data_IF_132059565124
#
_entry.id   IF_132059565124
#
_cell.length_a   1.000
_cell.length_b   1.000
_cell.length_c   1.000
_cell.angle_alpha   90.00
_cell.angle_beta   90.00
_cell.angle_gamma   90.00
#
_symmetry.space_group_name_H-M   'P 1'
#
loop_
_entity.id
_entity.type
_entity.pdbx_description
1 polymer ?
#
# COMPACT_ATOMS: atom_id res chain seq x y z
N UNK A 1 -5.35 -27.46 12.54
CA UNK A 1 -6.09 -26.24 13.40
C UNK A 1 -5.16 -24.71 12.66
N UNK A 2 -3.79 -25.02 13.24
CA UNK A 2 -2.85 -23.40 12.97
C UNK A 2 -2.72 -23.65 11.76
N UNK A 3 -1.83 -24.80 11.00
CA UNK A 3 -1.33 -24.87 9.50
C UNK A 3 -2.93 -24.09 8.22
N UNK A 4 -3.82 -24.75 9.14
CA UNK A 4 -4.96 -25.20 7.99
C UNK A 4 -5.49 -23.96 8.23
N UNK A 5 -5.66 -22.47 9.03
CA UNK A 5 -5.96 -21.32 9.17
C UNK A 5 -5.20 -20.49 8.50
N UNK A 6 -3.78 -20.55 8.97
CA UNK A 6 -2.49 -19.88 8.04
C UNK A 6 -3.12 -20.25 6.20
N UNK A 7 -3.18 -21.11 6.17
CA UNK A 7 -3.77 -21.78 4.59
C UNK A 7 -4.76 -21.17 4.09
N UNK A 8 -5.69 -21.44 4.73
CA UNK A 8 -7.04 -20.21 4.68
C UNK A 8 -6.88 -18.68 4.56
N UNK A 9 -6.26 -18.04 5.69
CA UNK A 9 -5.97 -16.95 5.24
C UNK A 9 -4.55 -16.01 3.94
N UNK A 10 -3.82 -17.31 3.60
CA UNK A 10 -3.27 -16.78 2.38
C UNK A 10 -4.14 -17.09 1.35
N UNK A 11 -5.28 -18.00 1.29
CA UNK A 11 -6.09 -18.12 0.29
C UNK A 11 -7.07 -17.23 0.37
N UNK A 12 -7.55 -16.46 1.50
CA UNK A 12 -8.32 -14.88 1.12
C UNK A 12 -7.37 -13.89 1.15
N UNK A 13 -6.07 -13.81 1.49
CA UNK A 13 -5.48 -12.45 1.04
C UNK A 13 -5.26 -12.31 -0.41
N UNK A 14 -4.73 -13.68 -0.99
CA UNK A 14 -4.97 -13.63 -2.71
C UNK A 14 -5.76 -13.42 -3.26
N UNK A 15 -7.33 -13.72 -2.59
CA UNK A 15 -8.33 -13.64 -3.30
C UNK A 15 -8.73 -12.46 -3.52
N UNK A 16 -8.30 -11.77 -2.07
CA UNK A 16 -8.62 -10.15 -2.15
C UNK A 16 -8.31 -9.18 -3.06
N UNK A 17 -9.52 -8.65 -4.26
CA UNK A 17 -9.14 -7.76 -4.81
C UNK A 17 -8.33 -5.96 -3.89
N UNK A 18 -9.07 -6.25 -2.44
CA UNK A 18 -8.11 -5.15 -1.85
C UNK A 18 -6.92 -5.11 -1.39
N UNK A 19 -6.54 -6.95 -1.20
CA UNK A 19 -5.24 -7.39 -0.76
C UNK A 19 -4.15 -7.14 -1.21
N UNK A 20 -4.79 -7.00 -2.84
CA UNK A 20 -3.53 -7.08 -4.02
C UNK A 20 -2.85 -6.45 -4.67
N UNK A 21 -2.99 -5.34 -3.98
CA UNK A 21 -1.84 -3.56 -4.05
C UNK A 21 -0.94 -3.75 -3.51
N UNK A 22 -1.16 -4.07 -2.06
CA UNK A 22 -0.20 -3.52 -0.96
C UNK A 22 0.00 -4.77 -0.29
N UNK A 23 -1.12 -5.18 0.57
CA UNK A 23 -0.66 -6.06 1.58
C UNK A 23 -0.34 -7.34 1.37
N UNK A 24 -0.60 -8.16 0.24
CA UNK A 24 -0.17 -9.21 -0.19
C UNK A 24 1.47 -9.44 0.30
N UNK A 25 2.26 -8.43 -0.17
CA UNK A 25 3.41 -7.90 -0.62
C UNK A 25 4.03 -7.76 1.00
N UNK A 26 3.34 -6.66 1.53
CA UNK A 26 4.17 -6.21 3.21
C UNK A 26 3.71 -7.21 3.77
N UNK A 27 2.83 -8.15 3.81
CA UNK A 27 2.44 -9.59 4.96
C UNK A 27 2.44 -10.80 4.55
N UNK A 28 4.03 -11.15 4.24
CA UNK A 28 3.98 -12.67 3.84
C UNK A 28 4.04 -13.18 4.57
N UNK A 29 3.82 -13.28 6.44
CA UNK A 29 3.62 -14.09 6.93
C UNK A 29 2.21 -13.71 8.13
N UNK A 30 1.59 -14.65 8.64
CA UNK A 30 1.02 -14.78 9.83
C UNK A 30 0.97 -14.47 11.13
N UNK A 31 1.48 -12.86 11.50
CA UNK A 31 1.86 -13.02 12.51
C UNK A 31 2.03 -11.45 13.34
N UNK A 32 2.79 -11.04 14.26
CA UNK A 32 2.29 -9.66 14.31
C UNK A 32 3.43 -8.71 14.03
N UNK A 33 2.65 -7.66 13.19
CA UNK A 33 3.64 -6.57 13.07
C UNK A 33 4.66 -6.32 13.09
N UNK A 34 5.94 -5.84 13.06
CA UNK A 34 7.03 -5.51 13.88
C UNK A 34 6.72 -3.53 14.02
N UNK A 35 5.73 -3.14 13.03
CA UNK A 35 5.32 -1.08 13.20
C UNK A 35 4.90 -1.44 14.36
N UNK A 36 3.28 -2.38 14.87
CA UNK A 36 2.91 -1.77 15.72
C UNK A 36 3.32 -2.29 17.48
N UNK A 37 4.24 -2.48 17.26
CA UNK A 37 5.23 -2.74 18.71
C UNK A 37 6.39 -2.18 18.62
N UNK A 38 7.30 -1.14 18.05
CA UNK A 38 8.26 -0.90 17.74
C UNK A 38 8.50 0.42 17.62
N UNK A 39 7.70 0.81 16.79
CA UNK A 39 6.95 2.56 16.18
C UNK A 39 6.58 3.17 17.04
N UNK A 40 6.82 4.43 17.29
CA UNK A 40 6.00 5.51 17.68
C UNK A 40 4.75 5.81 17.92
N UNK A 41 3.95 6.04 18.67
CA UNK A 41 2.42 5.84 18.31
C UNK A 41 1.98 6.57 16.98
N UNK A 42 2.63 7.83 17.24
CA UNK A 42 2.27 8.60 15.57
C UNK A 42 2.12 8.04 14.18
N UNK A 43 3.73 7.55 14.39
CA UNK A 43 3.85 6.12 13.03
C UNK A 43 3.23 5.44 12.79
N UNK A 44 2.36 4.83 14.21
CA UNK A 44 1.90 3.27 13.96
C UNK A 44 0.38 3.60 13.48
N UNK A 45 0.18 5.07 13.96
CA UNK A 45 -1.51 5.08 13.23
C UNK A 45 -0.98 5.34 11.55
N UNK A 46 -0.42 5.83 11.42
CA UNK A 46 0.14 6.42 10.51
C UNK A 46 0.14 5.15 9.48
N UNK A 47 1.24 4.01 9.57
CA UNK A 47 1.17 2.40 8.82
C UNK A 47 -0.13 1.90 9.21
N UNK A 48 -1.00 1.98 9.90
CA UNK A 48 -2.20 1.10 10.16
C UNK A 48 -3.24 2.03 9.08
N UNK A 49 -3.06 3.09 8.93
CA UNK A 49 -4.26 3.80 8.20
C UNK A 49 -3.66 3.26 6.48
N UNK A 50 -2.45 3.07 6.42
CA UNK A 50 -1.55 2.62 5.15
C UNK A 50 -1.97 1.07 4.75
N UNK A 51 -1.64 0.05 5.86
CA UNK A 51 -2.58 -0.90 5.99
C UNK A 51 -3.57 -1.76 6.04
N UNK A 52 -4.36 -0.31 6.58
CA UNK A 52 -5.74 -0.54 6.33
C UNK A 52 -6.93 0.47 4.82
N UNK A 53 -5.93 0.36 4.37
CA UNK A 53 -6.74 1.59 3.23
C UNK A 53 -7.84 2.45 3.80
N UNK A 54 -7.07 3.04 5.36
CA UNK A 54 -7.61 4.08 5.83
C UNK A 54 -7.20 5.51 5.49
N UNK A 55 -7.05 5.64 4.08
CA UNK A 55 -6.43 7.04 3.39
C UNK A 55 -7.17 7.35 2.38
N UNK A 56 -6.74 8.81 1.55
CA UNK A 56 -7.52 9.24 0.49
C UNK A 56 -6.62 9.20 -0.71
N UNK A 57 -5.92 8.26 -0.96
CA UNK A 57 -5.09 7.91 -2.08
C UNK A 57 -6.52 8.04 -3.54
N UNK A 58 -6.34 8.21 -4.50
CA UNK A 58 -6.89 8.32 -5.48
C UNK A 58 -8.10 6.77 -5.38
N UNK A 59 -7.14 5.87 -5.23
CA UNK A 59 -7.06 3.99 -5.05
C UNK A 59 -8.79 3.95 -4.33
N UNK A 60 -8.55 4.70 -2.97
CA UNK A 60 -9.61 4.55 -2.19
C UNK A 60 -10.60 5.73 -2.13
N UNK A 61 -10.93 6.64 -2.57
CA UNK A 61 -11.18 7.58 -2.85
C UNK A 61 -12.24 7.63 -3.76
N UNK A 62 -11.89 7.00 -4.86
CA UNK A 62 -12.46 7.04 -6.21
C UNK A 62 -13.57 5.66 -6.18
N UNK A 63 -13.46 4.58 -4.98
CA UNK A 63 -14.05 3.36 -5.28
C UNK A 63 -15.48 3.51 -4.67
N UNK A 64 -15.84 4.47 -3.83
CA UNK A 64 -17.36 4.27 -3.75
C UNK A 64 -18.27 5.55 -3.93
N UNK A 65 -19.64 5.30 -4.19
CA UNK A 65 -20.38 6.43 -3.87
C UNK A 65 -20.30 7.19 -5.03
N UNK A 66 -21.21 8.36 -5.44
CA UNK A 66 -21.87 9.26 -6.64
C UNK A 66 -20.89 9.22 -7.20
N UNK A 67 -19.19 9.59 -7.10
CA UNK A 67 -18.16 9.88 -7.58
C UNK A 67 -17.36 8.58 -7.63
N UNK A 68 -18.16 7.14 -8.32
CA UNK A 68 -17.29 5.89 -8.38
C UNK A 68 -16.56 6.37 -9.83
N UNK A 69 -15.11 6.01 -9.75
CA UNK A 69 -13.90 5.92 -10.81
C UNK A 69 -13.94 4.83 -11.01
N UNK A 70 -13.95 4.49 -12.51
CA UNK A 70 -13.14 2.96 -12.81
C UNK A 70 -11.88 3.00 -12.23
N UNK A 71 -11.26 2.03 -11.74
CA UNK A 71 -9.75 1.51 -11.20
C UNK A 71 -8.67 2.25 -12.11
N UNK A 72 -8.59 2.20 -13.19
CA UNK A 72 -7.88 2.21 -14.22
C UNK A 72 -7.28 4.19 -14.09
N UNK A 73 -8.83 4.82 -14.04
CA UNK A 73 -9.02 6.23 -14.47
C UNK A 73 -8.66 6.79 -12.84
N UNK A 74 -8.61 5.98 -11.69
CA UNK A 74 -7.95 6.89 -10.46
C UNK A 74 -6.26 6.80 -10.29
N UNK A 75 -6.09 7.33 -11.14
CA UNK A 75 -4.75 7.84 -11.18
C UNK A 75 -4.00 9.13 -10.60
N UNK A 76 -2.84 9.15 -9.85
CA UNK A 76 -1.90 9.87 -9.40
C UNK A 76 -2.40 11.29 -9.61
N UNK A 77 -2.59 12.10 -8.38
CA UNK A 77 -2.91 13.51 -8.47
C UNK A 77 -1.55 14.40 -8.12
N UNK A 78 -0.37 13.68 -7.90
CA UNK A 78 1.08 14.43 -7.76
C UNK A 78 2.13 14.25 -8.87
N UNK A 79 1.61 13.38 -9.95
CA UNK A 79 2.34 13.44 -10.63
C UNK A 79 1.80 13.20 -12.19
N UNK A 80 2.45 13.30 -13.43
CA UNK A 80 1.88 13.72 -14.84
C UNK A 80 2.02 12.01 -15.44
N UNK A 81 2.38 10.84 -14.70
CA UNK A 81 2.45 9.74 -15.65
C UNK A 81 1.66 9.16 -16.07
N UNK A 82 -0.40 9.47 -15.41
CA UNK A 82 -1.15 9.03 -15.57
C UNK A 82 -1.61 7.39 -15.35
N UNK A 83 -0.33 7.36 -13.88
CA UNK A 83 -0.49 5.82 -13.52
C UNK A 83 -1.78 5.83 -12.45
N UNK A 84 -2.29 4.78 -11.83
CA UNK A 84 -3.21 4.37 -10.87
C UNK A 84 -2.54 5.15 -9.63
N UNK A 85 -3.22 5.49 -8.82
CA UNK A 85 -2.90 6.68 -7.71
C UNK A 85 -3.01 5.83 -6.25
N UNK A 86 -2.12 4.77 -6.52
CA UNK A 86 -2.32 3.46 -5.21
C UNK A 86 -1.65 3.96 -4.27
N UNK A 87 -0.61 2.74 -3.08
CA UNK A 87 0.13 3.00 -2.11
C UNK A 87 1.15 2.59 -2.91
N UNK A 88 1.49 1.50 -3.69
CA UNK A 88 2.92 0.99 -3.92
C UNK A 88 3.04 2.14 -5.07
N UNK A 89 2.23 3.25 -5.72
CA UNK A 89 2.49 4.14 -6.73
C UNK A 89 3.23 5.40 -5.79
N UNK A 90 2.56 5.60 -4.83
CA UNK A 90 2.90 6.82 -3.81
C UNK A 90 4.05 6.84 -3.03
N UNK A 91 4.61 5.23 -2.99
CA UNK A 91 5.52 5.36 -1.88
C UNK A 91 6.60 4.47 -2.37
N UNK A 92 6.40 3.90 -4.13
CA UNK A 92 7.68 3.67 -4.64
C UNK A 92 7.94 3.78 -6.03
N UNK A 93 6.92 4.73 -6.64
CA UNK A 93 7.09 4.70 -8.45
C UNK A 93 6.71 6.24 -8.48
N UNK A 94 5.97 7.01 -7.58
CA UNK A 94 5.79 8.28 -7.98
C UNK A 94 7.19 9.32 -8.34
N UNK A 95 7.02 9.80 -9.88
CA UNK A 95 8.03 11.01 -10.07
C UNK A 95 8.10 12.11 -9.40
N UNK A 96 6.71 12.61 -8.35
CA UNK A 96 6.90 14.00 -7.85
C UNK A 96 8.30 14.11 -6.84
N UNK A 97 8.94 15.47 -7.34
CA UNK A 97 10.01 15.59 -6.68
C UNK A 97 10.07 15.85 -5.42
N UNK A 98 9.07 15.72 -4.38
CA UNK A 98 9.16 15.57 -3.03
C UNK A 98 8.89 14.27 -2.63
N UNK A 99 8.25 13.29 -3.10
CA UNK A 99 8.16 12.06 -3.11
C UNK A 99 9.48 11.24 -3.60
N UNK A 100 10.19 11.70 -4.37
CA UNK A 100 11.67 10.76 -4.90
C UNK A 100 12.75 11.62 -3.67
N UNK A 101 12.38 12.84 -3.26
CA UNK A 101 13.75 13.11 -2.51
C UNK A 101 13.49 12.42 -0.80
N UNK A 102 11.98 12.13 -0.87
CA UNK A 102 11.79 11.13 0.63
C UNK A 102 12.19 9.63 0.70
N UNK A 103 11.92 9.09 -0.48
CA UNK A 103 12.38 7.52 -0.79
C UNK A 103 13.87 7.73 -0.83
N UNK A 104 14.26 8.70 -1.47
CA UNK A 104 15.88 8.74 -1.40
C UNK A 104 16.47 8.68 -0.10
N UNK A 105 15.83 9.16 0.88
CA UNK A 105 16.47 9.62 2.40
C UNK A 105 15.72 8.18 2.89
N UNK A 106 14.80 7.76 2.76
CA UNK A 106 13.78 6.68 4.10
C UNK A 106 14.16 4.56 3.77
N UNK A 107 13.96 5.07 2.16
CA UNK A 107 13.85 3.51 1.75
C UNK A 107 15.20 3.56 0.83
N UNK A 108 15.75 2.08 1.67
CA UNK A 108 17.04 1.79 1.02
C UNK A 108 16.94 1.56 -0.76
N UNK A 109 18.24 1.78 -1.12
CA UNK A 109 18.13 1.96 -2.52
C UNK A 109 17.81 0.38 -3.11
N UNK A 110 18.19 -0.55 -2.56
CA UNK A 110 17.43 -1.73 -2.98
C UNK A 110 16.71 -1.82 -3.70
N UNK A 111 15.44 -1.10 -3.08
CA UNK A 111 13.99 -1.26 -3.23
C UNK A 111 13.57 -0.35 -4.20
N UNK A 112 14.34 0.88 -4.71
CA UNK A 112 13.90 1.61 -5.56
C UNK A 112 14.78 1.08 -6.98
N UNK A 113 15.50 0.55 -7.28
CA UNK A 113 16.42 -0.09 -8.10
C UNK A 113 15.71 -1.26 -8.67
N UNK A 114 15.00 -2.01 -8.51
CA UNK A 114 13.90 -3.18 -8.94
C UNK A 114 12.69 -3.49 -7.79
N UNK A 115 12.02 -1.92 -8.61
CA UNK A 115 10.65 -2.70 -8.25
C UNK A 115 9.85 -3.83 -8.65
N UNK A 116 9.81 -5.00 -7.97
CA UNK A 116 9.23 -5.49 -8.15
C UNK A 116 8.26 -6.34 -8.54
#
# INVERSE_FOLDING_TARGET
LKNDYIINWQQQVNNSPKCSILYKYIKPFFEIEYYLTKLPYSLRISMSRIRTCNHRLPIEVGRYGANHVPREERVCNKCESGQVGDEYHFILMCNNPTLVTLREKYIPPYYSIYPS
#
